data_IF_079217173266
#
_entry.id   IF_079217173266
#
_cell.length_a   1.000
_cell.length_b   1.000
_cell.length_c   1.000
_cell.angle_alpha   90.00
_cell.angle_beta   90.00
_cell.angle_gamma   90.00
#
_symmetry.space_group_name_H-M   'P 1'
#
loop_
_entity.id
_entity.type
_entity.pdbx_description
1 polymer ?
#
# COMPACT_ATOMS: atom_id res chain seq x y z
N UNK A 1 -5.20 34.45 20.19
CA UNK A 1 -4.70 33.41 21.43
C UNK A 1 -5.15 31.79 21.91
N UNK A 2 -6.01 31.38 21.02
CA UNK A 2 -6.70 30.20 21.29
C UNK A 2 -5.40 29.01 20.74
N UNK A 3 -4.76 29.76 19.73
CA UNK A 3 -3.38 28.74 19.01
C UNK A 3 -2.49 27.97 20.13
N UNK A 4 -2.21 28.79 21.36
CA UNK A 4 -1.35 28.60 22.25
C UNK A 4 -2.10 27.49 23.51
N UNK A 5 -3.25 27.88 23.61
CA UNK A 5 -3.66 26.72 24.79
C UNK A 5 -4.07 25.54 24.43
N UNK A 6 -3.73 25.39 23.02
CA UNK A 6 -3.99 23.71 22.20
C UNK A 6 -2.25 23.37 22.04
N UNK A 7 -1.66 24.03 22.22
CA UNK A 7 -0.36 23.46 22.26
C UNK A 7 -0.03 23.11 23.51
N UNK A 8 -0.42 23.86 24.62
CA UNK A 8 -0.09 23.29 26.25
C UNK A 8 -0.85 21.99 26.71
N UNK A 9 -2.20 21.87 26.34
CA UNK A 9 -2.55 20.71 26.49
C UNK A 9 -2.02 19.78 25.81
N UNK A 10 -1.85 20.11 24.56
CA UNK A 10 -0.85 18.78 23.72
C UNK A 10 0.86 18.48 24.50
N UNK A 11 1.09 19.44 24.84
CA UNK A 11 2.18 18.87 26.05
C UNK A 11 2.09 18.06 27.02
N UNK A 12 0.82 18.41 27.96
CA UNK A 12 -0.07 17.59 28.44
C UNK A 12 -0.40 16.62 28.11
N UNK A 13 -1.32 16.12 27.31
CA UNK A 13 -1.23 14.75 26.66
C UNK A 13 0.07 14.57 26.81
N UNK A 14 1.11 14.72 25.38
CA UNK A 14 2.05 14.01 25.38
C UNK A 14 2.95 13.35 26.79
N UNK A 15 2.15 13.83 28.11
CA UNK A 15 2.79 13.90 29.57
C UNK A 15 2.16 12.13 30.23
N UNK A 16 1.04 12.21 29.60
CA UNK A 16 0.05 10.98 29.68
C UNK A 16 0.10 9.76 29.29
N UNK A 17 0.38 8.80 30.32
CA UNK A 17 0.91 7.76 29.73
C UNK A 17 -0.07 6.39 28.84
N UNK A 18 -0.33 5.14 28.92
CA UNK A 18 -1.28 4.20 28.00
C UNK A 18 -2.50 4.65 27.85
N UNK A 19 -3.33 5.58 29.13
CA UNK A 19 -4.80 5.63 28.71
C UNK A 19 -4.74 6.89 28.11
N UNK A 20 -3.73 7.67 27.97
CA UNK A 20 -4.07 8.22 26.41
C UNK A 20 -4.24 7.84 24.80
N UNK A 21 -3.74 6.34 24.46
CA UNK A 21 -3.43 5.80 23.68
C UNK A 21 -4.99 5.20 23.61
N UNK A 22 -5.33 4.70 24.65
CA UNK A 22 -6.82 3.98 24.20
C UNK A 22 -8.43 4.81 24.48
N UNK A 23 -7.86 6.28 24.86
CA UNK A 23 -8.66 7.41 24.55
C UNK A 23 -8.90 7.69 22.92
N UNK A 24 -7.58 8.05 22.02
CA UNK A 24 -7.62 8.53 20.70
C UNK A 24 -8.35 7.46 20.69
N UNK A 25 -8.19 6.08 20.30
CA UNK A 25 -8.79 4.50 19.97
C UNK A 25 -10.16 4.88 19.50
N UNK A 26 -10.27 4.99 20.81
CA UNK A 26 -11.92 5.07 21.19
C UNK A 26 -12.26 6.53 20.14
N UNK A 27 -11.92 7.42 20.37
CA UNK A 27 -12.16 8.63 19.17
C UNK A 27 -12.18 8.55 17.87
N UNK A 28 -11.04 7.38 17.47
CA UNK A 28 -11.21 7.00 16.11
C UNK A 28 -12.02 6.17 15.83
N UNK A 29 -12.25 5.23 16.79
CA UNK A 29 -13.60 3.70 16.46
C UNK A 29 -15.29 4.68 16.29
N UNK A 30 -15.07 5.58 17.04
CA UNK A 30 -16.46 6.70 17.29
C UNK A 30 -16.40 7.41 15.90
N UNK A 31 -15.15 8.05 15.52
CA UNK A 31 -14.88 8.60 14.11
C UNK A 31 -14.10 8.40 13.55
N UNK A 32 -13.60 7.48 11.94
CA UNK A 32 -12.25 6.98 11.56
C UNK A 32 -11.83 8.47 11.34
N UNK A 33 -12.44 9.54 11.00
CA UNK A 33 -12.12 10.55 9.50
C UNK A 33 -11.25 11.87 10.54
N UNK A 34 -11.43 11.72 11.94
CA UNK A 34 -10.65 12.36 12.84
C UNK A 34 -9.52 12.71 12.94
N UNK A 35 -9.27 13.11 11.89
CA UNK A 35 -7.59 13.60 11.15
C UNK A 35 -6.85 14.04 12.68
N UNK A 36 -7.23 15.15 13.72
CA UNK A 36 -6.78 15.04 14.78
C UNK A 36 -6.28 14.06 15.69
N UNK A 37 -7.27 13.56 15.96
CA UNK A 37 -7.26 12.19 16.87
C UNK A 37 -6.30 10.99 16.41
N UNK A 38 -5.70 11.14 15.24
CA UNK A 38 -4.95 9.75 14.49
C UNK A 38 -3.50 11.26 13.99
N UNK A 39 -3.88 12.19 14.28
CA UNK A 39 -2.22 12.73 14.52
C UNK A 39 -1.49 12.51 15.61
N UNK A 40 -2.42 12.50 16.49
CA UNK A 40 -2.06 12.71 18.06
C UNK A 40 -1.67 11.30 18.29
N UNK A 41 -2.32 10.61 17.62
CA UNK A 41 -2.15 8.75 17.92
C UNK A 41 -0.57 8.56 17.39
N UNK A 42 -0.20 9.35 15.79
CA UNK A 42 0.96 9.22 14.94
C UNK A 42 2.13 9.74 16.24
N UNK A 43 2.07 10.76 16.90
CA UNK A 43 2.50 11.30 18.03
C UNK A 43 2.84 9.84 18.47
N UNK A 44 2.71 9.49 19.13
CA UNK A 44 2.63 8.47 19.97
C UNK A 44 3.43 7.34 19.56
N UNK A 45 4.70 7.04 20.44
CA UNK A 45 5.72 5.87 19.74
C UNK A 45 5.11 4.42 20.51
N UNK A 46 3.60 4.31 19.74
CA UNK A 46 3.07 2.90 19.85
C UNK A 46 3.39 2.18 18.87
N UNK A 47 3.59 1.32 18.33
CA UNK A 47 3.33 0.18 17.26
C UNK A 47 2.04 -0.49 17.54
N UNK A 48 0.86 -0.68 16.98
CA UNK A 48 -0.08 -1.80 17.17
C UNK A 48 -0.69 -1.80 15.60
N UNK A 49 -0.46 -3.24 15.32
CA UNK A 49 -0.21 -3.88 13.93
C UNK A 49 -2.45 -4.21 14.10
N UNK A 50 -2.30 -4.56 15.10
CA UNK A 50 -3.94 -4.83 15.17
C UNK A 50 -5.08 -4.14 15.44
N UNK A 51 -4.78 -3.00 16.05
CA UNK A 51 -5.65 -1.71 15.60
C UNK A 51 -5.42 -1.29 14.02
N UNK A 52 -4.00 -1.05 13.77
CA UNK A 52 -4.34 -0.78 12.28
C UNK A 52 -4.91 -1.70 11.34
N UNK A 53 -4.81 -3.21 11.91
CA UNK A 53 -5.67 -3.77 10.65
C UNK A 53 -6.98 -3.54 10.93
N UNK A 54 -7.58 -3.62 12.28
CA UNK A 54 -9.25 -3.29 12.62
C UNK A 54 -9.66 -2.12 12.00
N UNK A 55 -9.04 -1.15 12.23
CA UNK A 55 -9.23 0.01 11.45
C UNK A 55 -9.35 0.25 9.80
N UNK A 56 -8.19 -0.67 8.86
CA UNK A 56 -8.37 -1.00 7.63
C UNK A 56 -9.41 -1.87 7.30
N UNK A 57 -9.95 -2.78 7.96
CA UNK A 57 -11.06 -3.31 7.61
C UNK A 57 -12.26 -3.07 7.72
N UNK A 58 -12.60 -2.11 9.01
CA UNK A 58 -13.73 -1.62 9.45
C UNK A 58 -14.09 -0.45 8.44
N UNK A 59 -12.76 0.32 8.00
CA UNK A 59 -12.88 1.79 7.13
C UNK A 59 -11.90 1.39 6.27
N UNK A 60 -12.05 0.70 5.02
CA UNK A 60 -11.29 0.80 4.46
C UNK A 60 -11.18 1.53 2.92
N UNK A 61 -12.10 2.70 2.96
CA UNK A 61 -12.36 3.69 2.28
C UNK A 61 -11.76 5.15 2.78
N UNK A 62 -11.35 4.67 3.91
CA UNK A 62 -10.34 5.83 5.04
C UNK A 62 -9.25 6.32 4.67
N UNK A 63 -8.93 7.97 4.33
CA UNK A 63 -7.68 8.06 4.04
C UNK A 63 -6.89 8.12 5.71
N UNK A 64 -7.00 8.36 6.26
CA UNK A 64 -6.33 8.11 8.00
C UNK A 64 -5.95 6.85 8.33
N UNK A 65 -6.82 5.74 8.29
CA UNK A 65 -6.41 4.22 8.47
C UNK A 65 -5.43 3.98 7.75
N UNK A 66 -5.08 3.80 6.36
CA UNK A 66 -4.09 3.82 5.31
C UNK A 66 -2.79 4.45 5.37
N UNK A 67 -3.37 6.09 5.77
CA UNK A 67 -1.97 6.38 6.03
C UNK A 67 -1.12 5.98 7.59
N UNK A 68 -2.12 5.93 8.88
CA UNK A 68 -1.66 5.53 10.10
C UNK A 68 -0.87 3.71 9.67
N UNK A 69 -1.24 3.41 8.96
CA UNK A 69 -0.87 2.08 8.60
C UNK A 69 0.30 2.18 7.98
N UNK A 70 1.07 3.09 7.32
CA UNK A 70 2.34 3.78 6.13
C UNK A 70 2.64 4.36 7.20
N UNK A 71 2.27 5.16 7.53
CA UNK A 71 3.44 6.00 9.13
C UNK A 71 3.86 4.59 10.25
N UNK A 72 3.16 3.31 10.37
CA UNK A 72 3.92 2.20 11.34
C UNK A 72 5.13 1.72 10.54
N UNK A 73 5.10 1.19 9.20
CA UNK A 73 6.36 1.15 8.28
C UNK A 73 7.51 2.11 8.73
N UNK A 74 6.72 3.34 8.45
CA UNK A 74 7.85 4.54 7.97
C UNK A 74 8.71 4.67 9.40
N UNK A 75 8.03 4.37 10.59
CA UNK A 75 8.71 4.75 11.89
C UNK A 75 10.02 3.29 11.68
N UNK A 76 9.37 2.46 11.37
CA UNK A 76 10.13 1.24 11.29
C UNK A 76 11.54 1.29 10.65
N UNK A 77 11.19 1.88 9.31
CA UNK A 77 12.27 2.18 7.85
C UNK A 77 13.16 2.95 8.92
N UNK A 78 13.26 3.99 9.87
CA UNK A 78 14.06 4.49 9.94
C UNK A 78 15.26 3.80 11.10
N UNK A 79 14.96 2.87 11.90
CA UNK A 79 15.90 2.08 12.71
C UNK A 79 15.84 0.45 12.77
N UNK A 80 14.99 0.04 12.71
CA UNK A 80 14.92 -1.45 12.34
C UNK A 80 15.93 -2.19 11.63
N UNK A 81 16.59 -3.37 12.07
CA UNK A 81 17.83 -4.45 10.98
C UNK A 81 16.94 -4.56 9.79
N UNK A 82 17.51 -5.31 9.31
CA UNK A 82 17.09 -6.15 8.41
C UNK A 82 16.33 -7.21 8.39
N UNK A 83 16.23 -7.97 9.70
CA UNK A 83 15.49 -9.59 9.73
C UNK A 83 13.77 -8.59 10.30
N UNK A 84 13.69 -7.52 11.00
CA UNK A 84 12.97 -7.11 11.43
C UNK A 84 12.04 -6.65 9.71
N UNK A 85 12.64 -5.66 9.57
CA UNK A 85 12.17 -5.07 8.27
C UNK A 85 11.64 -6.42 7.30
N UNK A 86 12.36 -7.42 7.00
CA UNK A 86 11.67 -8.69 6.06
C UNK A 86 10.46 -9.22 6.94
N UNK A 87 10.46 -9.24 7.84
CA UNK A 87 9.84 -9.78 8.91
C UNK A 87 8.36 -8.83 8.66
N UNK A 88 8.43 -7.93 8.85
CA UNK A 88 7.15 -6.58 8.76
C UNK A 88 6.62 -6.69 7.37
N UNK A 89 7.63 -6.30 6.49
CA UNK A 89 7.37 -6.86 4.79
C UNK A 89 6.70 -7.99 4.54
N UNK A 90 6.61 -9.37 4.60
CA UNK A 90 5.78 -10.37 4.89
C UNK A 90 4.91 -10.03 5.75
N UNK A 91 4.86 -9.69 6.39
CA UNK A 91 3.27 -9.70 6.81
C UNK A 91 2.51 -8.43 6.75
N UNK A 92 3.09 -7.81 6.55
CA UNK A 92 2.34 -6.62 5.32
C UNK A 92 1.71 -6.31 3.98
N UNK A 93 2.81 -7.60 3.50
CA UNK A 93 2.11 -8.62 2.22
C UNK A 93 1.28 -9.25 2.22
N UNK A 94 0.93 -10.07 3.20
CA UNK A 94 0.31 -10.70 3.68
C UNK A 94 -1.36 -10.50 4.37
N UNK A 95 -1.47 -9.43 4.36
CA UNK A 95 -2.20 -8.49 5.02
C UNK A 95 -2.95 -7.87 3.83
N UNK A 96 -2.21 -7.14 2.84
CA UNK A 96 -2.81 -6.77 1.73
C UNK A 96 -3.54 -7.89 0.85
N UNK A 97 -2.25 -9.21 0.23
CA UNK A 97 -3.03 -9.88 -0.30
C UNK A 97 -4.44 -10.35 0.40
N UNK A 98 -4.66 -11.07 1.59
CA UNK A 98 -5.72 -11.20 2.14
C UNK A 98 -7.08 -10.27 1.95
N UNK A 99 -6.55 -8.88 2.25
CA UNK A 99 -6.96 -7.68 2.16
C UNK A 99 -7.98 -7.37 0.53
N UNK A 100 -6.98 -7.49 -0.50
CA UNK A 100 -7.42 -7.92 -2.03
C UNK A 100 -8.04 -8.50 -2.75
N UNK A 101 -7.95 -9.90 -1.78
CA UNK A 101 -8.57 -11.22 -2.24
C UNK A 101 -9.79 -11.03 -2.24
N UNK A 102 -10.31 -10.52 -0.99
CA UNK A 102 -12.16 -10.38 -0.53
C UNK A 102 -12.52 -9.45 -1.68
N UNK A 103 -13.81 -9.94 -2.17
CA UNK A 103 -14.49 -9.60 -3.29
C UNK A 103 -14.83 -8.19 -3.27
N UNK A 104 -15.46 -7.70 -2.52
CA UNK A 104 -15.54 -6.37 -1.98
C UNK A 104 -14.62 -5.25 -1.50
N UNK A 105 -13.26 -5.48 -1.75
CA UNK A 105 -11.89 -4.93 -1.67
C UNK A 105 -11.13 -4.79 -2.65
N UNK A 106 -11.34 -6.21 -3.96
CA UNK A 106 -11.12 -6.18 -4.72
C UNK A 106 -10.21 -5.15 -5.96
N UNK A 107 -10.91 -4.09 -5.39
CA UNK A 107 -10.70 -2.67 -6.29
C UNK A 107 -10.20 -1.49 -5.35
N UNK A 108 -10.54 -1.79 -3.96
CA UNK A 108 -9.63 -1.17 -3.00
C UNK A 108 -8.46 0.18 -3.43
N UNK A 109 -8.60 1.26 -3.99
CA UNK A 109 -7.84 2.09 -4.25
C UNK A 109 -6.83 2.75 -3.21
N UNK A 110 -7.15 2.73 -1.97
CA UNK A 110 -6.08 3.25 -0.85
C UNK A 110 -4.99 1.97 -0.96
N UNK A 111 -5.43 0.50 -0.72
CA UNK A 111 -4.86 -0.35 -0.57
C UNK A 111 -3.92 -0.71 -1.76
N UNK A 112 -4.39 -0.87 -2.73
CA UNK A 112 -3.47 -0.26 -4.22
C UNK A 112 -2.90 0.33 -4.22
N UNK A 113 -2.78 1.88 -3.24
CA UNK A 113 -2.18 3.11 -3.40
C UNK A 113 -0.98 2.60 -2.40
N UNK A 114 -1.04 1.96 -1.06
CA UNK A 114 -0.23 1.82 -0.44
C UNK A 114 0.72 0.57 -0.48
N UNK A 115 0.01 -0.60 -1.87
CA UNK A 115 1.23 -1.69 -1.83
C UNK A 115 2.18 -1.26 -3.33
N UNK A 116 1.42 -0.38 -3.95
CA UNK A 116 2.35 0.64 -4.91
C UNK A 116 3.30 1.91 -4.18
N UNK A 117 2.89 2.29 -2.51
CA UNK A 117 4.22 3.11 -2.10
C UNK A 117 5.37 1.60 -1.38
N UNK A 118 4.69 0.24 -1.23
CA UNK A 118 5.68 -0.70 -0.59
C UNK A 118 6.77 -0.95 -1.73
N UNK A 119 6.08 -1.45 -3.17
CA UNK A 119 7.15 -1.87 -3.80
C UNK A 119 8.28 -1.08 -4.31
N UNK A 120 7.85 0.72 -3.80
CA UNK A 120 9.15 1.24 -3.74
C UNK A 120 10.45 1.73 -2.93
N UNK A 121 9.50 0.96 -1.54
CA UNK A 121 10.58 1.13 -0.62
C UNK A 121 11.83 -0.48 -0.64
N UNK A 122 13.05 -0.29 -0.94
CA UNK A 122 13.75 -1.43 -1.02
C UNK A 122 14.36 -1.69 -0.33
N UNK A 123 14.18 -1.32 1.04
CA UNK A 123 14.32 -2.13 2.35
C UNK A 123 12.96 -2.69 3.06
N UNK A 124 12.01 -2.58 1.98
CA UNK A 124 10.86 -4.01 2.63
C UNK A 124 10.44 -4.95 1.61
N UNK A 125 11.18 -4.53 -0.15
CA UNK A 125 10.77 -5.25 -1.27
C UNK A 125 12.13 -5.04 -1.78
N UNK A 126 12.79 -6.44 -1.85
CA UNK A 126 13.45 -7.07 -2.91
C UNK A 126 13.16 -7.25 -4.43
N UNK A 127 14.43 -7.67 -5.24
CA UNK A 127 13.60 -7.94 -6.74
C UNK A 127 12.96 -9.19 -6.66
N UNK A 128 13.14 -10.40 -5.93
CA UNK A 128 12.44 -11.33 -6.28
C UNK A 128 10.90 -11.32 -5.86
N UNK A 129 10.99 -10.05 -4.34
CA UNK A 129 8.98 -10.04 -4.46
C UNK A 129 8.72 -8.90 -5.73
N UNK A 130 9.24 -8.12 -6.73
CA UNK A 130 8.69 -7.52 -7.83
C UNK A 130 8.56 -8.42 -8.88
N UNK A 131 9.35 -9.69 -8.95
CA UNK A 131 8.69 -10.61 -9.62
C UNK A 131 7.78 -11.44 -9.08
N UNK A 132 7.50 -11.92 -7.80
CA UNK A 132 6.08 -12.31 -7.16
C UNK A 132 4.99 -11.52 -7.51
N UNK A 133 5.24 -10.08 -7.45
CA UNK A 133 3.98 -8.96 -7.70
C UNK A 133 3.34 -9.08 -8.93
N UNK A 134 3.78 -9.42 -10.34
CA UNK A 134 3.76 -9.76 -11.82
C UNK A 134 3.43 -11.22 -11.82
N UNK A 135 3.89 -11.58 -11.21
CA UNK A 135 3.63 -13.70 -11.43
C UNK A 135 2.40 -14.11 -10.76
N UNK A 136 2.48 -13.74 -9.83
CA UNK A 136 1.44 -13.86 -8.59
C UNK A 136 0.12 -12.99 -8.42
N UNK A 137 0.45 -11.72 -7.81
CA UNK A 137 -0.27 -11.18 -7.03
C UNK A 137 -1.48 -10.55 -7.91
N UNK A 138 -0.60 -10.06 -9.56
CA UNK A 138 -1.14 -9.42 -10.25
C UNK A 138 -1.82 -9.85 -11.54
N UNK A 139 -1.08 -11.17 -11.63
CA UNK A 139 -1.63 -11.98 -12.14
C UNK A 139 -2.94 -12.86 -11.95
N UNK A 140 -2.84 -13.25 -10.77
CA UNK A 140 -4.39 -13.68 -10.62
C UNK A 140 -5.75 -12.90 -10.50
N UNK A 141 -5.22 -11.57 -9.93
CA UNK A 141 -6.13 -10.53 -9.90
C UNK A 141 -6.55 -9.96 -11.34
N UNK A 142 -5.85 -10.12 -12.36
CA UNK A 142 -6.34 -9.52 -13.49
C UNK A 142 -6.72 -10.73 -14.67
N UNK A 143 -6.84 -11.86 -14.36
CA UNK A 143 -7.23 -13.37 -14.75
C UNK A 143 -8.92 -13.13 -14.33
N UNK A 144 -8.92 -12.83 -12.88
CA UNK A 144 -10.00 -12.96 -12.24
C UNK A 144 -11.15 -12.21 -12.23
N UNK A 145 -10.49 -10.68 -13.03
CA UNK A 145 -11.06 -9.41 -13.33
C UNK A 145 -10.19 -9.24 -14.16
N UNK A 146 -10.62 -8.89 -15.30
CA UNK A 146 -9.86 -8.24 -16.28
C UNK A 146 -10.03 -7.16 -16.16
N UNK A 147 -10.86 -6.34 -15.90
CA UNK A 147 -11.85 -5.00 -15.66
C UNK A 147 -10.93 -4.50 -14.53
N UNK A 148 -10.60 -4.83 -13.62
CA UNK A 148 -9.95 -4.60 -12.66
C UNK A 148 -8.73 -3.76 -12.84
N UNK A 149 -9.04 -2.18 -12.84
CA UNK A 149 -7.62 -0.88 -13.47
C UNK A 149 -7.14 -1.10 -12.24
N UNK A 150 -7.37 -1.14 -10.95
CA UNK A 150 -6.20 -1.18 -10.01
C UNK A 150 -5.04 -2.08 -10.24
N UNK A 151 -5.57 -3.00 -10.34
CA UNK A 151 -4.46 -4.42 -10.68
C UNK A 151 -3.96 -4.22 -11.81
N UNK A 152 -4.09 -3.56 -13.14
CA UNK A 152 -3.18 -3.31 -14.26
C UNK A 152 -2.49 -2.04 -13.55
N UNK A 153 -3.09 -1.04 -13.08
CA UNK A 153 -1.84 0.30 -12.40
C UNK A 153 -1.16 -0.34 -11.83
N UNK A 154 -1.20 -1.47 -10.96
CA UNK A 154 -0.26 -1.67 -9.76
C UNK A 154 0.64 -2.99 -10.05
N UNK A 155 0.51 -3.58 -11.64
CA UNK A 155 1.02 -4.01 -12.56
C UNK A 155 2.11 -2.90 -13.26
N UNK A 156 1.29 -1.60 -14.14
CA UNK A 156 2.45 -1.43 -14.28
C UNK A 156 3.49 -0.37 -13.19
N UNK A 157 2.71 -0.08 -12.30
CA UNK A 157 3.74 0.33 -11.00
C UNK A 157 5.01 -0.23 -10.85
N UNK A 158 4.53 -2.07 -10.53
CA UNK A 158 5.96 -2.65 -10.74
C UNK A 158 6.91 -2.82 -11.49
N UNK A 159 6.38 -2.37 -13.33
CA UNK A 159 7.22 -2.90 -14.17
C UNK A 159 8.15 -1.40 -14.15
N UNK A 160 7.55 -0.67 -13.33
CA UNK A 160 8.51 1.12 -13.61
C UNK A 160 9.54 1.19 -12.63
N UNK A 161 8.91 0.24 -11.30
CA UNK A 161 10.11 -0.15 -10.51
C UNK A 161 11.15 -0.89 -10.73
N UNK A 162 10.76 -2.25 -11.39
CA UNK A 162 12.33 -3.19 -11.86
C UNK A 162 12.75 -2.04 -12.75
N UNK A 163 12.39 -1.07 -14.11
CA UNK A 163 12.71 -0.29 -14.70
C UNK A 163 13.84 0.59 -13.68
N UNK A 164 13.82 1.30 -13.05
CA UNK A 164 13.81 1.84 -11.78
C UNK A 164 15.21 1.31 -11.05
N UNK A 165 14.83 0.34 -11.42
CA UNK A 165 16.34 -0.70 -10.64
C UNK A 165 17.13 -1.26 -11.57
N UNK A 166 17.23 -1.30 -12.67
CA UNK A 166 17.62 -1.65 -13.76
C UNK A 166 17.55 -3.01 -14.31
N UNK A 167 16.56 -3.41 -13.29
CA UNK A 167 16.05 -5.03 -13.57
C UNK A 167 14.98 -5.39 -14.78
N UNK A 168 14.45 -4.44 -15.39
CA UNK A 168 13.77 -4.38 -16.59
C UNK A 168 14.33 -5.28 -18.06
N UNK A 169 14.20 -6.56 -18.26
CA UNK A 169 14.96 -6.68 -19.56
C UNK A 169 14.17 -6.78 -20.51
N UNK A 170 14.79 -6.61 -21.61
CA UNK A 170 14.15 -6.32 -23.04
C UNK A 170 13.10 -7.51 -23.67
N UNK A 171 13.12 -8.94 -22.82
CA UNK A 171 12.42 -9.77 -23.27
C UNK A 171 11.32 -9.63 -22.38
N UNK A 172 10.70 -9.21 -21.20
CA UNK A 172 9.62 -8.51 -20.22
C UNK A 172 8.53 -8.50 -21.36
N UNK A 173 7.97 -8.70 -22.45
CA UNK A 173 6.68 -8.99 -23.02
C UNK A 173 5.89 -9.60 -21.79
N UNK A 174 5.10 -8.90 -21.69
CA UNK A 174 3.85 -9.38 -20.90
C UNK A 174 3.21 -10.49 -21.28
N UNK A 175 3.28 -11.27 -21.41
CA UNK A 175 2.96 -12.67 -22.43
C UNK A 175 1.12 -12.35 -21.66
N UNK A 176 0.83 -12.48 -20.38
CA UNK A 176 -0.40 -12.60 -19.57
C UNK A 176 -0.94 -11.23 -19.86
N UNK A 177 -0.96 -10.27 -20.20
CA UNK A 177 -1.36 -8.98 -20.73
C UNK A 177 -1.80 -9.21 -22.34
N UNK A 178 -0.61 -9.47 -23.08
CA UNK A 178 -1.09 -9.83 -24.76
C UNK A 178 -2.08 -10.92 -25.04
N UNK A 179 -1.66 -11.89 -24.09
CA UNK A 179 -2.73 -13.65 -24.07
C UNK A 179 -4.31 -12.43 -23.78
N UNK A 180 -4.39 -12.16 -22.69
CA UNK A 180 -5.54 -11.75 -22.42
C UNK A 180 -7.04 -10.56 -23.05
N UNK A 181 -5.64 -9.99 -24.02
CA UNK A 181 -5.45 -8.86 -25.12
C UNK A 181 -5.86 -9.69 -26.70
N UNK A 182 -5.51 -10.80 -26.58
CA UNK A 182 -5.51 -11.87 -27.98
C UNK A 182 -7.36 -12.44 -27.62
N UNK A 183 -7.05 -13.04 -26.57
CA UNK A 183 -8.48 -13.86 -26.43
C UNK A 183 -10.17 -13.21 -26.45
N UNK A 184 -10.24 -11.98 -27.29
CA UNK A 184 -11.09 -11.15 -27.27
C UNK A 184 -11.76 -10.39 -26.50
N UNK A 185 -10.81 -10.16 -25.57
CA UNK A 185 -11.56 -9.73 -24.39
C UNK A 185 -10.12 -8.24 -24.47
N UNK A 186 -10.88 -6.96 -25.50
CA UNK A 186 -10.15 -5.95 -25.83
C UNK A 186 -11.05 -5.08 -24.58
N UNK A 187 -10.80 -5.33 -23.44
CA UNK A 187 -10.71 -4.21 -22.24
C UNK A 187 -9.67 -2.80 -22.07
N UNK A 188 -10.27 -2.00 -22.10
CA UNK A 188 -9.81 -0.96 -21.81
C UNK A 188 -8.89 -0.81 -21.14
N UNK A 189 -8.64 -1.16 -19.87
CA UNK A 189 -7.46 -1.48 -19.23
C UNK A 189 -6.21 -2.28 -19.88
N UNK A 190 -6.37 -3.44 -20.49
CA UNK A 190 -5.33 -3.98 -20.80
C UNK A 190 -4.93 -3.26 -21.94
N UNK A 191 -5.51 -3.36 -22.72
CA UNK A 191 -4.85 -2.00 -24.19
C UNK A 191 -4.36 -0.90 -23.66
N UNK A 192 -4.59 -0.23 -22.73
CA UNK A 192 -3.74 0.92 -21.87
C UNK A 192 -2.50 0.29 -21.30
N UNK A 193 -2.50 -0.48 -20.95
CA UNK A 193 -1.08 -1.13 -20.06
C UNK A 193 -0.37 -1.55 -21.26
N UNK A 194 -0.98 -2.25 -22.31
CA UNK A 194 0.21 -2.71 -23.03
C UNK A 194 0.83 -1.73 -23.83
N UNK A 195 -0.07 -0.67 -24.31
CA UNK A 195 0.59 0.40 -25.47
C UNK A 195 1.76 1.42 -23.78
N UNK A 196 1.34 1.46 -22.55
CA UNK A 196 2.12 1.80 -21.78
C UNK A 196 3.67 0.99 -21.31
N UNK A 197 3.33 -0.59 -21.59
CA UNK A 197 4.88 -1.37 -21.41
C UNK A 197 5.55 -0.88 -22.56
N UNK A 198 5.01 -0.84 -23.69
CA UNK A 198 4.99 -1.04 -25.38
C UNK A 198 6.19 0.37 -25.52
N UNK A 199 6.15 1.35 -24.85
CA UNK A 199 6.55 2.51 -24.55
C UNK A 199 7.51 2.70 -23.69
N UNK A 200 7.97 2.10 -22.52
CA UNK A 200 8.68 2.05 -21.57
C UNK A 200 9.48 0.98 -21.77
N UNK A 201 9.45 0.20 -22.84
CA UNK A 201 10.71 -0.84 -23.60
C UNK A 201 11.41 0.09 -24.73
N UNK A 202 10.89 0.94 -25.21
CA UNK A 202 11.69 1.85 -26.50
C UNK A 202 12.22 2.34 -25.99
N UNK A 203 13.76 2.27 -26.50
CA UNK A 203 15.05 3.13 -25.78
C UNK A 203 14.49 4.46 -26.18
N UNK A 204 14.85 5.24 -25.40
CA UNK A 204 14.75 6.83 -25.55
C UNK A 204 15.74 7.34 -26.85
N UNK A 205 15.14 7.56 -28.10
CA UNK A 205 15.69 8.38 -29.11
C UNK A 205 15.81 9.47 -28.92
#
# INVERSE_FOLDING_TARGET
>A
MLRMEGAEALRKARREGRGHVDRLRAVIAANPADYTAWEWLRECDVVDWEFADTACWENPKNYQTWQHRRCLLMKLLVGADADALQAVAEREYGFLDAFLDDVDNAKNYHAYSHRQWLIQQRRLTGDARLIRELDDFTARHVERDPLNNSAWQHRWAVHQELQRRGRLHEHYRDALAQRLHDDGATFEPVTTYLHSIRRLLQPNT
#
